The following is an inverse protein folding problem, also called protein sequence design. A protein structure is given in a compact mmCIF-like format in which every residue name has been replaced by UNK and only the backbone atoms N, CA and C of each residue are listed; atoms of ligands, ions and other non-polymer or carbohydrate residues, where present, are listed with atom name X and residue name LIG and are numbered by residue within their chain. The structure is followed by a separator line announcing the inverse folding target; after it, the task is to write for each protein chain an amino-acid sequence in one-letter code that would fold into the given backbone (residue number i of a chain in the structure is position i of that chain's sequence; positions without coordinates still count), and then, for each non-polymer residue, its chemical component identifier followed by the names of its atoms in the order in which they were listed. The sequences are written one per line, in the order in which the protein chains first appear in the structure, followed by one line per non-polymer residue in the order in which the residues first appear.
data_IF_397098843782
#
_entry.id   IF_397098843782
#
_cell.length_a   1.000
_cell.length_b   1.000
_cell.length_c   1.000
_cell.angle_alpha   90.00
_cell.angle_beta   90.00
_cell.angle_gamma   90.00
#
_symmetry.space_group_name_H-M   'P 1'
#
loop_
_entity.id
_entity.type
_entity.pdbx_description
1 polymer ?
#
# COMPACT_ATOMS: atom_id res chain seq x y z
N UNK A 1 12.04 -57.35 32.22
CA UNK A 1 11.95 -55.84 33.00
C UNK A 1 13.14 -55.41 32.77
N UNK A 2 14.43 -55.92 33.12
CA UNK A 2 15.59 -54.85 33.38
C UNK A 2 16.17 -54.69 32.33
N UNK A 3 16.50 -55.22 30.68
CA UNK A 3 16.80 -54.22 29.52
C UNK A 3 16.04 -53.15 29.41
N UNK A 4 14.39 -52.82 29.36
CA UNK A 4 14.17 -51.42 29.42
C UNK A 4 14.27 -50.75 30.35
N UNK A 5 14.69 -51.36 31.62
CA UNK A 5 15.00 -49.81 32.63
C UNK A 5 16.09 -49.70 32.15
N UNK A 6 17.61 -50.32 31.89
CA UNK A 6 18.26 -49.87 31.62
C UNK A 6 18.63 -48.72 30.24
N UNK A 7 17.91 -49.19 29.22
CA UNK A 7 17.23 -48.51 28.13
C UNK A 7 16.51 -47.07 28.68
N UNK A 8 15.77 -46.81 29.92
CA UNK A 8 15.56 -45.72 30.47
C UNK A 8 16.56 -45.04 30.76
N UNK A 9 17.96 -45.60 31.51
CA UNK A 9 18.50 -45.32 32.54
C UNK A 9 19.54 -44.23 31.23
N UNK A 10 20.06 -45.00 30.14
CA UNK A 10 20.61 -44.74 29.23
C UNK A 10 20.21 -43.13 28.49
N UNK A 11 18.79 -43.35 27.91
CA UNK A 11 18.59 -42.08 27.39
C UNK A 11 18.33 -41.22 28.74
N UNK A 12 18.19 -40.82 29.86
CA UNK A 12 18.40 -39.85 30.79
C UNK A 12 19.90 -39.74 31.20
N UNK A 13 20.89 -39.94 31.03
CA UNK A 13 22.18 -39.88 31.28
C UNK A 13 22.56 -39.32 29.93
N UNK A 14 22.01 -39.70 28.69
CA UNK A 14 22.57 -38.69 27.34
C UNK A 14 21.56 -37.36 27.52
N UNK A 15 20.32 -37.09 28.46
CA UNK A 15 19.28 -36.03 28.32
C UNK A 15 20.15 -34.98 29.13
N UNK A 16 20.64 -35.50 30.12
CA UNK A 16 21.52 -34.62 31.15
C UNK A 16 22.84 -34.28 30.96
N UNK A 17 23.55 -35.09 30.01
CA UNK A 17 24.81 -34.67 29.00
C UNK A 17 24.71 -33.38 27.97
N UNK A 18 23.33 -33.32 27.62
CA UNK A 18 23.51 -32.61 26.22
C UNK A 18 22.68 -30.66 26.53
N UNK A 19 22.89 -30.80 27.88
CA UNK A 19 22.52 -30.03 29.00
C UNK A 19 23.62 -28.21 28.85
N UNK A 20 23.81 -28.09 27.46
CA UNK A 20 25.27 -26.58 27.58
C UNK A 20 24.52 -25.64 28.13
N UNK A 21 24.85 -25.47 28.85
CA UNK A 21 24.20 -23.90 29.61
C UNK A 21 25.09 -22.98 28.83
N UNK A 22 24.16 -21.94 28.34
CA UNK A 22 24.88 -21.06 27.06
C UNK A 22 24.98 -19.62 28.46
N UNK A 23 26.47 -19.67 28.34
CA UNK A 23 26.80 -19.15 29.35
C UNK A 23 26.91 -17.47 28.61
N UNK A 24 25.90 -16.05 29.04
CA UNK A 24 25.69 -15.18 28.63
C UNK A 24 26.82 -14.16 28.73
N UNK A 25 28.05 -13.87 28.07
CA UNK A 25 29.39 -12.84 28.12
C UNK A 25 28.75 -11.15 28.40
N UNK A 26 29.38 -11.32 30.23
CA UNK A 26 28.92 -10.26 30.76
C UNK A 26 29.94 -9.56 29.90
N UNK A 27 28.94 -8.27 28.86
CA UNK A 27 30.09 -7.17 28.60
C UNK A 27 29.65 -5.76 29.29
N UNK A 28 30.78 -5.13 29.96
CA UNK A 28 30.73 -4.10 30.66
C UNK A 28 30.46 -2.46 29.58
N UNK A 29 29.36 -1.95 29.68
CA UNK A 29 29.49 -0.47 29.17
C UNK A 29 29.81 0.60 29.99
N UNK A 30 30.34 1.63 29.80
CA UNK A 30 30.92 2.42 30.79
C UNK A 30 30.74 3.43 30.24
N UNK A 31 29.69 4.71 30.81
CA UNK A 31 29.14 5.77 30.28
C UNK A 31 29.54 6.72 30.48
N UNK A 32 30.26 7.63 30.36
CA UNK A 32 30.51 8.90 30.75
C UNK A 32 30.02 10.29 30.64
N UNK A 33 28.85 10.55 30.82
CA UNK A 33 27.94 11.38 31.24
C UNK A 33 28.21 12.86 30.62
N UNK A 34 28.98 13.31 31.75
CA UNK A 34 29.72 14.62 31.77
C UNK A 34 30.83 15.23 30.56
N UNK A 35 30.93 13.83 30.20
CA UNK A 35 31.71 14.03 28.97
C UNK A 35 30.97 14.34 27.32
N UNK A 36 30.99 15.27 27.42
CA UNK A 36 29.93 15.72 25.93
C UNK A 36 30.83 15.75 24.77
N UNK A 37 30.97 15.09 23.84
CA UNK A 37 31.50 14.80 22.82
C UNK A 37 30.96 15.71 21.86
N UNK A 38 29.63 15.81 21.05
CA UNK A 38 29.22 16.37 20.39
C UNK A 38 27.93 16.65 20.34
N UNK A 39 26.93 17.67 20.31
CA UNK A 39 25.69 18.21 20.30
C UNK A 39 24.92 17.07 18.93
N UNK A 40 23.59 16.50 19.42
CA UNK A 40 22.93 15.93 18.47
C UNK A 40 22.17 16.65 17.97
N UNK A 41 22.04 17.08 16.64
CA UNK A 41 21.40 17.82 15.38
C UNK A 41 19.87 17.53 15.43
N UNK A 42 18.85 18.44 16.01
CA UNK A 42 17.49 17.78 15.33
C UNK A 42 17.32 17.40 14.05
N UNK A 43 17.82 18.06 13.18
CA UNK A 43 17.72 17.11 11.84
C UNK A 43 18.32 16.06 11.35
N UNK A 44 18.86 15.26 12.61
CA UNK A 44 19.71 13.96 12.09
C UNK A 44 18.21 12.63 12.39
N UNK A 45 16.94 13.29 12.22
CA UNK A 45 15.93 12.15 11.96
C UNK A 45 14.70 12.99 11.22
N UNK A 46 14.18 12.47 10.00
CA UNK A 46 13.57 12.81 9.54
C UNK A 46 12.87 11.94 8.61
N UNK A 47 12.08 12.70 7.53
CA UNK A 47 11.17 11.84 6.40
C UNK A 47 11.23 11.51 5.10
N UNK A 48 12.32 10.89 4.64
CA UNK A 48 11.82 11.42 2.93
C UNK A 48 10.87 10.52 2.26
N UNK A 49 10.32 11.14 1.64
CA UNK A 49 9.57 10.62 1.13
C UNK A 49 9.50 11.36 -1.00
N UNK A 50 8.69 9.83 -1.55
CA UNK A 50 8.77 9.39 -2.75
C UNK A 50 7.39 9.22 -2.86
N UNK A 51 6.81 9.17 -4.43
CA UNK A 51 5.45 8.63 -4.68
C UNK A 51 6.03 7.14 -5.02
N UNK A 52 6.39 6.49 -4.64
CA UNK A 52 6.32 4.65 -4.89
C UNK A 52 5.31 3.91 -4.16
N UNK A 53 4.68 3.04 -4.46
CA UNK A 53 4.23 2.24 -3.76
C UNK A 53 2.55 2.72 -3.76
N UNK A 54 2.10 3.69 -4.09
CA UNK A 54 0.78 4.10 -4.18
C UNK A 54 1.36 5.12 -2.91
N UNK A 55 2.47 5.51 -2.32
CA UNK A 55 2.58 6.43 -1.28
C UNK A 55 2.23 7.49 -0.76
N UNK A 56 1.75 8.68 -2.25
CA UNK A 56 1.33 9.66 -2.47
C UNK A 56 -0.12 9.86 -3.01
N UNK A 57 -0.15 9.11 -4.23
CA UNK A 57 -1.30 9.15 -5.02
C UNK A 57 -2.39 7.46 -4.18
N UNK A 58 -3.09 7.42 -3.96
CA UNK A 58 -3.86 6.48 -3.11
C UNK A 58 -3.06 6.30 -1.34
N UNK A 59 -2.28 7.23 -1.47
CA UNK A 59 -1.60 7.54 0.00
C UNK A 59 -2.14 8.56 1.13
N UNK A 60 -0.83 9.59 1.20
CA UNK A 60 -1.50 11.04 1.68
C UNK A 60 -1.79 11.77 1.05
N UNK A 61 -2.17 11.70 -0.05
CA UNK A 61 -2.99 12.46 -0.98
C UNK A 61 -4.35 11.96 -0.86
N UNK A 62 -5.08 13.01 -0.56
CA UNK A 62 -6.70 12.64 -0.33
C UNK A 62 -7.44 12.04 -1.32
N UNK A 63 -7.79 12.40 -2.58
CA UNK A 63 -7.72 11.93 -3.53
C UNK A 63 -8.48 10.18 -3.54
N UNK A 64 -9.39 9.91 -3.80
CA UNK A 64 -10.09 8.48 -3.64
C UNK A 64 -10.22 8.22 -4.84
N UNK A 65 -10.49 9.36 -6.31
CA UNK A 65 -10.74 8.60 -7.69
C UNK A 65 -9.35 8.50 -8.25
N UNK A 66 -8.83 7.06 -8.06
CA UNK A 66 -7.78 6.42 -9.22
C UNK A 66 -7.44 7.35 -10.25
N UNK A 67 -7.26 8.01 -11.06
CA UNK A 67 -6.55 8.09 -12.64
C UNK A 67 -7.85 9.01 -13.02
N UNK A 68 -8.23 9.86 -12.01
CA UNK A 68 -9.52 11.10 -12.48
C UNK A 68 -9.08 12.13 -13.69
N UNK A 69 -8.31 12.09 -14.23
CA UNK A 69 -7.79 12.79 -15.64
C UNK A 69 -7.37 11.64 -16.77
N UNK A 70 -7.62 10.40 -16.54
CA UNK A 70 -7.53 9.34 -17.69
C UNK A 70 -5.85 9.66 -18.21
N UNK A 71 -4.74 9.99 -17.41
CA UNK A 71 -3.78 10.58 -18.06
C UNK A 71 -2.48 9.29 -17.94
N UNK A 72 -3.50 7.79 -17.09
CA UNK A 72 -2.25 6.82 -16.78
C UNK A 72 -1.88 6.21 -17.95
N UNK A 73 -0.91 5.47 -18.42
CA UNK A 73 -0.97 4.07 -19.72
C UNK A 73 -1.78 3.95 -20.29
N UNK A 74 -2.87 3.18 -19.75
CA UNK A 74 -3.84 2.89 -19.75
C UNK A 74 -4.84 3.62 -19.54
N UNK A 75 -5.74 4.36 -20.49
CA UNK A 75 -6.66 5.88 -20.21
C UNK A 75 -7.54 5.33 -19.14
N UNK A 76 -8.45 4.03 -19.18
CA UNK A 76 -9.86 3.68 -18.17
C UNK A 76 -8.95 2.80 -17.37
N UNK A 77 -7.66 2.73 -16.81
CA UNK A 77 -7.10 2.06 -15.32
C UNK A 77 -8.05 2.94 -14.42
N UNK A 78 -8.37 1.50 -13.28
CA UNK A 78 -9.40 2.19 -12.74
C UNK A 78 -10.73 2.40 -12.82
N UNK A 79 -11.06 3.12 -14.06
CA UNK A 79 -13.02 3.28 -14.52
C UNK A 79 -13.24 1.95 -15.20
N UNK A 80 -14.48 1.34 -14.69
CA UNK A 80 -14.85 0.41 -15.48
C UNK A 80 -15.86 1.14 -16.08
N UNK A 81 -16.23 0.91 -17.75
CA UNK A 81 -17.86 1.27 -18.00
C UNK A 81 -19.05 -0.20 -17.70
N UNK A 82 -20.25 0.63 -17.31
CA UNK A 82 -21.51 -0.02 -17.31
C UNK A 82 -21.63 0.09 -17.73
N UNK A 83 -23.56 -0.37 -17.69
CA UNK A 83 -24.78 -0.35 -18.24
C UNK A 83 -24.95 -1.80 -19.01
N UNK A 84 -26.14 -2.15 -19.50
CA UNK A 84 -26.48 -2.88 -20.38
C UNK A 84 -26.61 -2.96 -21.82
N UNK A 85 -26.57 -1.22 -21.72
CA UNK A 85 -26.72 -0.74 -23.25
C UNK A 85 -25.54 0.18 -24.40
N UNK A 86 -24.31 0.23 -22.73
CA UNK A 86 -23.29 0.56 -23.82
C UNK A 86 -22.81 0.33 -24.87
N UNK A 87 -22.69 0.24 -26.18
CA UNK A 87 -21.97 -0.16 -27.42
C UNK A 87 -20.38 0.43 -27.40
N UNK A 88 -19.47 -0.25 -28.08
CA UNK A 88 -18.36 0.44 -28.44
C UNK A 88 -18.56 1.78 -29.58
N UNK A 89 -17.78 2.93 -29.15
CA UNK A 89 -17.86 3.89 -29.01
C UNK A 89 -18.39 5.06 -28.09
N UNK A 90 -19.51 4.45 -27.45
CA UNK A 90 -20.27 5.37 -26.80
C UNK A 90 -19.47 6.18 -25.72
N UNK A 91 -18.63 5.22 -25.27
CA UNK A 91 -17.61 5.70 -24.32
C UNK A 91 -15.60 5.92 -24.72
N UNK A 92 -15.48 7.32 -24.82
CA UNK A 92 -14.49 7.32 -25.99
C UNK A 92 -13.43 8.00 -24.74
N UNK A 93 -12.03 7.97 -25.03
CA UNK A 93 -11.11 8.85 -24.40
C UNK A 93 -10.70 9.60 -25.58
N UNK A 94 -10.85 10.97 -25.28
CA UNK A 94 -10.12 11.79 -26.32
C UNK A 94 -8.66 12.79 -25.82
N UNK A 95 -8.40 12.91 -26.76
CA UNK A 95 -7.32 13.94 -26.67
C UNK A 95 -7.85 15.45 -26.57
N UNK A 96 -6.92 16.33 -26.18
CA UNK A 96 -7.16 17.75 -26.24
C UNK A 96 -5.89 18.55 -25.88
N UNK A 97 -4.88 17.60 -25.76
CA UNK A 97 -3.74 18.27 -25.91
C UNK A 97 -3.14 19.72 -26.35
N UNK A 98 -3.75 19.60 -27.63
CA UNK A 98 -3.49 21.45 -27.88
C UNK A 98 -4.46 22.17 -27.44
N UNK A 99 -5.56 21.72 -26.48
CA UNK A 99 -6.49 22.94 -26.13
C UNK A 99 -6.02 22.81 -24.99
N UNK A 100 -5.58 22.07 -24.07
CA UNK A 100 -4.89 22.13 -22.73
C UNK A 100 -4.15 20.88 -22.61
N UNK A 101 -2.69 21.76 -22.28
CA UNK A 101 -1.95 20.93 -22.40
C UNK A 101 -1.51 20.07 -20.49
N UNK A 102 -2.29 20.77 -19.85
CA UNK A 102 -2.09 20.42 -18.55
C UNK A 102 -3.02 18.96 -18.17
N UNK A 103 -4.15 18.84 -19.20
CA UNK A 103 -5.17 17.99 -19.01
C UNK A 103 -5.67 17.15 -20.21
N UNK A 104 -4.67 16.73 -21.02
CA UNK A 104 -4.34 16.38 -22.36
C UNK A 104 -5.46 15.29 -22.68
N UNK A 105 -6.38 14.36 -21.52
CA UNK A 105 -7.35 13.55 -21.95
C UNK A 105 -9.03 14.11 -21.39
N UNK A 106 -9.56 13.59 -21.99
CA UNK A 106 -11.05 13.58 -21.43
C UNK A 106 -11.55 12.34 -22.05
N UNK A 107 -12.81 12.03 -20.95
CA UNK A 107 -13.33 11.10 -21.10
C UNK A 107 -15.08 11.57 -21.99
N UNK A 108 -15.40 11.26 -23.24
CA UNK A 108 -16.91 11.47 -23.94
C UNK A 108 -17.79 10.43 -24.00
N UNK A 109 -18.94 10.77 -23.01
CA UNK A 109 -20.14 10.00 -23.44
C UNK A 109 -21.38 10.01 -23.83
N UNK A 110 -21.56 9.26 -24.71
CA UNK A 110 -22.59 9.74 -25.95
C UNK A 110 -23.58 9.05 -25.87
N UNK A 111 -25.11 9.60 -25.30
CA UNK A 111 -25.84 9.27 -25.10
C UNK A 111 -27.24 9.10 -26.20
N UNK A 112 -27.51 7.81 -26.98
CA UNK A 112 -28.33 7.17 -28.24
C UNK A 112 -29.58 6.95 -27.86
N UNK A 113 -30.54 8.17 -27.43
CA UNK A 113 -32.06 7.52 -27.00
C UNK A 113 -32.01 6.40 -26.13
N UNK A 114 -31.16 6.59 -25.14
CA UNK A 114 -30.65 5.94 -24.16
C UNK A 114 -31.97 5.97 -22.59
N UNK A 115 -32.32 4.70 -22.22
CA UNK A 115 -33.02 4.80 -20.81
C UNK A 115 -31.72 4.95 -19.67
N UNK A 116 -32.14 5.26 -18.37
CA UNK A 116 -32.00 5.38 -17.26
C UNK A 116 -30.98 4.52 -17.12
N UNK A 117 -29.70 4.47 -16.48
CA UNK A 117 -28.78 3.38 -16.19
C UNK A 117 -28.11 3.13 -17.62
N UNK A 118 -28.69 3.37 -18.53
CA UNK A 118 -28.28 2.72 -19.97
C UNK A 118 -26.66 2.73 -20.21
N UNK A 119 -25.26 3.83 -19.88
CA UNK A 119 -24.27 3.62 -19.64
C UNK A 119 -24.13 4.26 -18.20
N UNK A 120 -22.84 4.34 -17.38
CA UNK A 120 -22.32 4.51 -16.09
C UNK A 120 -20.87 4.00 -16.29
N UNK A 121 -19.69 4.95 -15.76
CA UNK A 121 -18.57 4.67 -15.38
C UNK A 121 -18.75 4.66 -13.48
N UNK A 122 -17.75 3.72 -12.83
CA UNK A 122 -17.27 3.17 -11.85
C UNK A 122 -15.73 3.69 -11.70
N UNK A 123 -15.38 4.29 -10.63
CA UNK A 123 -14.05 3.94 -10.10
C UNK A 123 -13.79 3.19 -8.95
N UNK A 124 -12.82 2.08 -9.30
CA UNK A 124 -12.43 1.44 -8.09
C UNK A 124 -11.43 1.78 -6.85
N UNK A 125 -11.42 3.37 -7.57
CA UNK A 125 -10.28 3.96 -6.44
C UNK A 125 -8.91 3.30 -6.35
N UNK A 126 -8.34 3.40 -5.06
CA UNK A 126 -7.34 2.62 -4.63
C UNK A 126 -6.81 1.61 -3.63
N UNK A 127 -7.62 0.28 -4.81
CA UNK A 127 -7.90 -1.06 -4.02
C UNK A 127 -9.35 -0.75 -2.86
N UNK A 128 -9.95 -0.06 -3.84
CA UNK A 128 -11.08 0.50 -2.73
C UNK A 128 -11.24 1.96 -1.94
N UNK A 129 -12.65 2.80 -1.71
CA UNK A 129 -12.70 3.84 -1.65
C UNK A 129 -13.05 4.24 0.23
N UNK A 130 -12.19 4.65 1.21
CA UNK A 130 -12.65 4.44 2.60
C UNK A 130 -13.60 5.51 2.56
N UNK A 131 -14.70 5.83 2.84
CA UNK A 131 -16.18 6.27 2.62
C UNK A 131 -17.09 6.04 4.40
N UNK A 132 -16.89 7.56 4.96
CA UNK A 132 -16.64 7.29 5.94
C UNK A 132 -18.58 8.48 6.42
N UNK A 133 -19.08 7.80 7.04
CA UNK A 133 -20.61 8.43 7.84
C UNK A 133 -20.16 9.91 8.36
N UNK A 134 -21.14 10.55 7.89
CA UNK A 134 -20.65 11.90 8.13
C UNK A 134 -19.64 13.05 8.06
N UNK A 135 -18.85 12.69 7.47
CA UNK A 135 -17.95 13.19 6.44
C UNK A 135 -18.82 13.67 4.94
N UNK A 136 -17.92 14.88 4.37
CA UNK A 136 -18.52 15.23 3.16
C UNK A 136 -17.46 14.94 2.34
N UNK A 137 -17.59 14.54 0.72
CA UNK A 137 -16.99 15.08 0.02
C UNK A 137 -17.32 15.77 -1.32
N UNK A 138 -16.24 15.74 -1.67
CA UNK A 138 -16.60 16.58 -3.02
C UNK A 138 -16.39 16.62 -4.23
#
# INVERSE_FOLDING_TARGET
MRKKLFYASAVFMHMVLSLRTSNAQTKVFTVKASEIKAEIQPTMWGIFFEDINMGADGGIYAELVKNRSFEFYSPLMGWKVNGKGAKEGDVLILNRKEANSSNPRYVQVTLNNADKNSIGLTNEGFRGMGIKKGLRYD
#
